data_IF_018464685389
#
_entry.id   IF_018464685389
#
_cell.length_a   1.000
_cell.length_b   1.000
_cell.length_c   1.000
_cell.angle_alpha   90.00
_cell.angle_beta   90.00
_cell.angle_gamma   90.00
#
_symmetry.space_group_name_H-M   'P 1'
#
loop_
_entity.id
_entity.type
_entity.pdbx_description
1 polymer ?
#
# COMPACT_ATOMS: atom_id res chain seq x y z
N UNK A 1 4.12 12.05 -56.04
CA UNK A 1 2.80 12.56 -55.45
C UNK A 1 1.97 12.25 -54.22
N UNK A 2 3.23 12.13 -53.31
CA UNK A 2 3.15 11.77 -51.74
C UNK A 2 2.48 12.89 -50.94
N UNK A 3 2.96 14.06 -51.26
CA UNK A 3 2.29 15.31 -50.60
C UNK A 3 0.89 15.69 -50.44
N UNK A 4 -0.01 14.57 -51.01
CA UNK A 4 -1.37 15.13 -51.30
C UNK A 4 -2.06 13.85 -50.33
N UNK A 5 -1.43 13.67 -49.33
CA UNK A 5 -1.76 12.68 -48.33
C UNK A 5 -1.79 13.29 -46.59
N UNK A 6 -0.52 14.18 -46.93
CA UNK A 6 -0.22 14.59 -45.40
C UNK A 6 -1.65 15.33 -44.65
N UNK A 7 -2.81 15.86 -45.45
CA UNK A 7 -3.31 16.30 -44.96
C UNK A 7 -4.55 15.69 -44.06
N UNK A 8 -4.57 14.57 -44.53
CA UNK A 8 -5.39 13.29 -44.14
C UNK A 8 -5.18 13.12 -42.54
N UNK A 9 -3.60 13.19 -42.49
CA UNK A 9 -3.22 12.94 -41.09
C UNK A 9 -4.10 13.95 -40.15
N UNK A 10 -4.07 15.21 -40.38
CA UNK A 10 -4.20 16.59 -39.52
C UNK A 10 -5.83 16.77 -39.05
N UNK A 11 -6.28 16.06 -39.83
CA UNK A 11 -8.51 16.06 -39.19
C UNK A 11 -8.89 15.62 -38.44
N UNK A 12 -8.95 16.06 -37.13
CA UNK A 12 -9.61 15.53 -36.18
C UNK A 12 -11.32 15.64 -36.36
N UNK A 13 -11.57 13.96 -36.39
CA UNK A 13 -13.01 13.30 -37.06
C UNK A 13 -13.71 13.83 -35.94
N UNK A 14 -13.43 13.96 -34.80
CA UNK A 14 -14.62 13.45 -33.71
C UNK A 14 -14.76 14.86 -33.14
N UNK A 15 -14.15 15.93 -34.03
CA UNK A 15 -14.81 17.49 -33.03
C UNK A 15 -16.17 17.65 -33.70
N UNK A 16 -17.18 18.20 -32.70
CA UNK A 16 -18.27 18.74 -32.83
C UNK A 16 -18.60 20.00 -33.37
N UNK A 17 -17.92 20.99 -33.44
CA UNK A 17 -17.83 22.66 -33.27
C UNK A 17 -16.15 22.75 -34.69
N UNK A 18 -16.17 23.67 -35.74
CA UNK A 18 -15.46 24.14 -36.42
C UNK A 18 -14.91 25.24 -35.89
N UNK A 19 -16.17 26.12 -35.60
CA UNK A 19 -16.22 27.49 -34.94
C UNK A 19 -16.22 27.87 -33.54
N UNK A 20 -15.02 28.43 -32.94
CA UNK A 20 -14.77 28.68 -31.63
C UNK A 20 -16.28 29.22 -30.86
N UNK A 21 -16.88 30.38 -31.71
CA UNK A 21 -18.02 30.94 -31.44
C UNK A 21 -18.91 29.92 -31.18
N UNK A 22 -19.42 29.17 -31.79
CA UNK A 22 -20.38 28.12 -31.56
C UNK A 22 -19.97 26.81 -30.60
N UNK A 23 -18.50 26.70 -30.03
CA UNK A 23 -18.25 26.01 -28.68
C UNK A 23 -18.85 26.79 -27.70
N UNK A 24 -18.52 28.03 -28.02
CA UNK A 24 -18.70 29.05 -26.74
C UNK A 24 -20.05 28.72 -26.41
N UNK A 25 -21.15 29.35 -27.67
CA UNK A 25 -22.25 29.97 -27.33
C UNK A 25 -23.12 28.06 -27.02
N UNK A 26 -22.80 27.37 -27.76
CA UNK A 26 -24.15 26.08 -27.95
C UNK A 26 -23.14 25.47 -26.97
N UNK A 27 -22.28 24.88 -26.52
CA UNK A 27 -21.69 23.87 -25.69
C UNK A 27 -20.72 24.32 -24.17
N UNK A 28 -21.10 25.57 -24.42
CA UNK A 28 -20.45 26.44 -22.82
C UNK A 28 -19.17 26.55 -22.71
N UNK A 29 -18.40 26.99 -23.56
CA UNK A 29 -17.11 26.51 -23.30
C UNK A 29 -16.70 28.15 -22.91
N UNK A 30 -15.97 28.23 -21.45
CA UNK A 30 -15.58 29.42 -21.15
C UNK A 30 -13.87 29.55 -21.72
N UNK A 31 -13.79 30.41 -22.56
CA UNK A 31 -12.58 30.57 -22.60
C UNK A 31 -11.87 32.27 -21.67
N UNK A 32 -10.51 31.30 -20.79
CA UNK A 32 -9.87 31.90 -19.56
C UNK A 32 -9.06 33.30 -20.55
N UNK A 33 -9.17 34.39 -19.95
CA UNK A 33 -8.88 35.79 -19.80
C UNK A 33 -7.22 35.86 -20.33
N UNK A 34 -6.50 34.30 -20.02
CA UNK A 34 -5.14 34.54 -20.45
C UNK A 34 -5.10 33.69 -21.09
N UNK A 35 -5.86 33.24 -22.25
CA UNK A 35 -6.08 32.66 -23.33
C UNK A 35 -6.48 33.42 -24.93
N UNK A 36 -6.77 34.34 -24.42
CA UNK A 36 -7.56 35.41 -25.15
C UNK A 36 -6.57 35.84 -26.38
N UNK A 37 -5.32 36.00 -25.78
CA UNK A 37 -4.22 36.01 -26.71
C UNK A 37 -3.91 35.23 -27.89
N UNK A 38 -4.23 34.36 -27.68
CA UNK A 38 -4.02 33.51 -28.74
C UNK A 38 -5.03 32.73 -29.64
N UNK A 39 -6.30 33.34 -29.57
CA UNK A 39 -7.26 33.26 -30.73
C UNK A 39 -7.05 34.69 -31.56
N UNK A 40 -6.32 33.73 -32.88
CA UNK A 40 -6.03 34.41 -34.32
C UNK A 40 -7.42 34.90 -34.90
N UNK A 41 -8.36 33.81 -34.72
CA UNK A 41 -9.59 33.53 -36.02
C UNK A 41 -10.79 32.80 -34.79
N UNK A 42 -11.82 32.30 -35.70
CA UNK A 42 -12.87 31.80 -34.88
C UNK A 42 -12.84 30.12 -35.47
N UNK A 43 -11.26 29.82 -35.68
CA UNK A 43 -11.18 28.58 -35.90
C UNK A 43 -10.80 27.42 -34.95
N UNK A 44 -11.92 26.83 -34.53
CA UNK A 44 -11.56 25.68 -32.97
C UNK A 44 -10.25 25.21 -33.44
N UNK A 45 -9.94 24.79 -34.49
CA UNK A 45 -8.70 23.71 -35.05
C UNK A 45 -7.55 24.82 -35.00
N UNK A 46 -7.63 26.12 -34.82
CA UNK A 46 -6.14 27.23 -35.14
C UNK A 46 -5.88 27.43 -33.61
N UNK A 47 -7.45 27.66 -32.60
CA UNK A 47 -6.87 28.58 -31.73
C UNK A 47 -6.53 26.52 -30.40
N UNK A 48 -7.11 25.49 -30.96
CA UNK A 48 -6.67 24.01 -30.33
C UNK A 48 -4.92 24.03 -30.74
N UNK A 49 -4.36 24.06 -32.06
CA UNK A 49 -3.16 24.05 -32.46
C UNK A 49 -2.37 24.96 -31.59
N UNK A 50 -3.05 26.57 -31.43
CA UNK A 50 -2.14 27.38 -30.20
C UNK A 50 -1.73 27.07 -29.16
N UNK A 51 -2.60 26.18 -28.29
CA UNK A 51 -2.61 25.61 -27.09
C UNK A 51 -1.68 24.55 -26.90
N UNK A 52 -1.58 23.95 -27.95
CA UNK A 52 -0.35 23.02 -27.99
C UNK A 52 0.83 23.30 -28.11
N UNK A 53 1.35 24.54 -29.30
CA UNK A 53 2.52 25.04 -29.76
C UNK A 53 2.80 25.72 -28.02
N UNK A 54 1.83 26.30 -27.32
CA UNK A 54 2.30 26.85 -26.61
C UNK A 54 2.31 25.45 -24.67
N UNK A 55 2.27 24.33 -25.46
CA UNK A 55 2.47 23.25 -24.61
C UNK A 55 1.59 23.40 -23.05
N UNK A 56 0.46 24.35 -23.54
CA UNK A 56 -0.79 24.31 -22.46
C UNK A 56 -1.27 23.22 -22.73
N UNK A 57 -1.19 21.83 -22.21
CA UNK A 57 -2.03 20.27 -22.36
C UNK A 57 -3.51 20.76 -21.32
N UNK A 58 -3.38 21.10 -20.37
CA UNK A 58 -4.46 21.19 -19.60
C UNK A 58 -5.33 22.18 -19.79
N UNK A 59 -5.25 22.86 -20.44
CA UNK A 59 -5.96 23.84 -21.55
C UNK A 59 -6.59 23.40 -22.76
N UNK A 60 -5.73 22.42 -23.34
CA UNK A 60 -5.84 21.64 -24.29
C UNK A 60 -6.87 20.97 -24.45
N UNK A 61 -6.60 19.83 -23.18
CA UNK A 61 -7.47 18.75 -22.44
C UNK A 61 -9.41 19.87 -22.06
N UNK A 62 -9.13 20.52 -21.28
CA UNK A 62 -10.04 21.78 -21.30
C UNK A 62 -10.64 21.66 -22.31
N UNK A 63 -10.18 22.21 -23.57
CA UNK A 63 -11.03 22.50 -24.99
C UNK A 63 -10.89 20.99 -25.64
N UNK A 64 -11.19 19.83 -25.51
CA UNK A 64 -11.14 18.86 -25.84
C UNK A 64 -12.26 18.31 -25.40
N UNK A 65 -12.52 17.96 -24.22
CA UNK A 65 -13.80 17.97 -23.29
C UNK A 65 -14.75 18.76 -23.60
N UNK A 66 -14.78 19.91 -24.34
CA UNK A 66 -16.01 20.39 -24.90
C UNK A 66 -16.52 19.84 -26.41
N UNK A 67 -15.38 20.35 -27.14
CA UNK A 67 -15.34 20.27 -28.59
C UNK A 67 -15.15 18.49 -29.01
N UNK A 68 -15.27 17.60 -28.26
CA UNK A 68 -15.25 16.09 -28.44
C UNK A 68 -16.73 15.97 -28.40
N UNK A 69 -17.48 14.71 -29.21
CA UNK A 69 -18.75 14.60 -29.19
C UNK A 69 -18.94 12.97 -27.67
N UNK A 70 -19.85 13.17 -26.86
CA UNK A 70 -19.91 12.92 -25.77
C UNK A 70 -19.45 11.73 -25.73
N UNK A 71 -19.63 10.76 -26.45
CA UNK A 71 -19.73 9.37 -26.51
C UNK A 71 -17.91 9.32 -26.67
N UNK A 72 -17.37 10.26 -27.27
CA UNK A 72 -15.54 9.53 -27.39
C UNK A 72 -15.03 10.45 -25.81
N UNK A 73 -15.83 11.24 -25.88
CA UNK A 73 -15.11 12.28 -24.65
C UNK A 73 -15.16 11.33 -23.24
N UNK A 74 -16.34 10.59 -23.14
CA UNK A 74 -16.18 9.56 -22.17
C UNK A 74 -15.40 8.35 -21.95
N UNK A 75 -15.52 7.59 -23.56
CA UNK A 75 -14.31 6.81 -23.56
C UNK A 75 -12.68 7.39 -23.43
N UNK A 76 -12.87 8.50 -23.36
CA UNK A 76 -11.48 9.25 -23.51
C UNK A 76 -11.20 9.60 -21.91
N UNK A 77 -12.00 9.95 -21.50
CA UNK A 77 -11.68 10.06 -19.33
C UNK A 77 -11.47 8.50 -18.95
N UNK A 78 -12.41 7.67 -19.66
CA UNK A 78 -12.24 5.85 -18.93
C UNK A 78 -11.11 5.38 -19.44
N UNK A 79 -10.21 6.00 -20.66
CA UNK A 79 -9.09 5.36 -20.78
C UNK A 79 -8.03 5.94 -20.34
N UNK A 80 -8.40 7.48 -19.30
CA UNK A 80 -7.50 8.26 -18.59
C UNK A 80 -7.58 7.54 -17.29
N UNK A 81 -8.14 6.96 -16.96
CA UNK A 81 -8.66 6.30 -15.56
C UNK A 81 -7.77 5.06 -15.75
N UNK A 82 -7.81 4.29 -16.98
CA UNK A 82 -7.44 3.02 -16.94
C UNK A 82 -5.57 3.16 -16.82
N UNK A 83 -4.51 4.78 -17.42
CA UNK A 83 -3.63 4.61 -17.11
C UNK A 83 -3.20 4.87 -16.18
N UNK A 84 -4.03 5.41 -15.48
CA UNK A 84 -3.84 5.65 -13.91
C UNK A 84 -3.51 4.85 -13.20
N UNK A 85 -4.53 3.59 -13.11
CA UNK A 85 -4.87 2.23 -12.21
C UNK A 85 -3.36 1.47 -12.77
N UNK A 86 -2.71 1.43 -14.16
CA UNK A 86 -1.88 0.96 -14.74
C UNK A 86 -0.76 1.23 -13.44
N UNK A 87 -0.85 2.76 -13.87
CA UNK A 87 0.41 3.43 -13.07
C UNK A 87 0.62 3.13 -11.49
N UNK A 88 -0.65 3.21 -11.06
CA UNK A 88 -0.61 2.55 -9.78
C UNK A 88 -0.13 1.16 -9.36
N UNK A 89 -0.76 0.76 -10.26
CA UNK A 89 -0.38 -1.46 -10.05
C UNK A 89 1.49 -0.97 -10.62
N UNK A 90 1.78 -0.67 -10.93
CA UNK A 90 3.95 -0.49 -11.21
C UNK A 90 4.20 0.09 -10.00
N UNK A 91 3.67 0.94 -9.39
CA UNK A 91 4.40 2.19 -8.27
C UNK A 91 4.19 0.80 -6.84
N UNK A 92 2.88 0.19 -6.76
CA UNK A 92 2.62 -1.23 -5.62
C UNK A 92 3.55 -1.81 -5.93
N UNK A 93 3.61 -2.18 -7.21
CA UNK A 93 5.18 -3.92 -7.76
C UNK A 93 5.95 -3.55 -6.96
N UNK A 94 6.73 -2.00 -7.91
CA UNK A 94 7.58 -1.38 -7.39
C UNK A 94 8.23 -1.58 -5.63
N UNK A 95 7.16 -1.18 -5.20
CA UNK A 95 7.04 -0.91 -3.54
C UNK A 95 7.06 -1.93 -2.77
N UNK A 96 6.09 -3.03 -3.05
CA UNK A 96 6.04 -4.68 -3.18
C UNK A 96 8.20 -5.19 -3.08
N UNK A 97 8.69 -4.76 -3.92
CA UNK A 97 10.14 -5.20 -4.78
C UNK A 97 10.81 -4.56 -3.57
N UNK A 98 10.90 -3.06 -3.41
CA UNK A 98 11.60 -2.24 -2.54
C UNK A 98 11.61 -3.05 -0.98
N UNK A 99 10.37 -3.41 -0.45
CA UNK A 99 9.97 -3.74 0.84
C UNK A 99 10.32 -5.26 0.84
N UNK A 100 10.48 -5.91 -0.16
CA UNK A 100 10.84 -7.09 0.28
C UNK A 100 12.98 -7.21 -0.16
N UNK A 101 13.51 -6.23 -0.86
CA UNK A 101 14.64 -5.92 -1.12
C UNK A 101 14.91 -5.12 0.67
N UNK A 102 14.42 -4.25 1.53
CA UNK A 102 14.73 -3.93 2.59
C UNK A 102 14.56 -5.12 3.86
N UNK A 103 13.13 -6.06 3.32
CA UNK A 103 13.15 -7.08 4.78
C UNK A 103 14.61 -7.86 4.47
N UNK A 104 14.56 -8.66 3.13
CA UNK A 104 16.71 -8.76 3.07
C UNK A 104 17.35 -7.55 3.47
N UNK A 105 17.37 -7.15 3.91
CA UNK A 105 18.08 -5.88 4.37
C UNK A 105 18.01 -5.73 5.82
N UNK A 106 16.73 -6.25 6.61
CA UNK A 106 16.64 -6.17 7.92
C UNK A 106 16.51 -7.44 8.77
N UNK A 107 17.04 -8.18 7.94
CA UNK A 107 17.82 -9.03 7.97
C UNK A 107 19.39 -9.02 8.01
N UNK A 108 19.18 -7.80 9.04
CA UNK A 108 20.58 -7.39 9.56
C UNK A 108 21.20 -8.19 11.54
N UNK A 109 22.43 -8.59 10.22
CA UNK A 109 23.02 -9.59 11.61
C UNK A 109 23.26 -8.22 12.54
N UNK A 110 23.26 -8.78 14.44
CA UNK A 110 23.54 -8.33 15.43
C UNK A 110 24.23 -7.12 15.63
N UNK A 111 23.76 -6.24 16.10
CA UNK A 111 24.71 -4.87 16.09
C UNK A 111 26.03 -5.33 16.56
N UNK A 112 27.40 -5.02 16.15
CA UNK A 112 28.41 -4.99 16.12
C UNK A 112 29.33 -4.92 17.51
N UNK A 113 28.48 -4.04 18.09
CA UNK A 113 28.65 -3.50 19.58
C UNK A 113 27.95 -4.92 20.64
N UNK A 114 26.70 -5.00 20.14
CA UNK A 114 25.79 -6.04 20.86
C UNK A 114 26.59 -7.71 20.53
N UNK A 115 27.12 -8.20 19.66
CA UNK A 115 27.48 -9.06 19.38
C UNK A 115 29.07 -9.21 20.59
N UNK A 116 29.73 -7.67 20.24
CA UNK A 116 31.04 -7.70 21.44
C UNK A 116 30.70 -7.87 22.79
N UNK A 117 29.53 -7.25 22.90
CA UNK A 117 28.76 -7.77 25.01
C UNK A 117 28.56 -8.54 24.76
N UNK A 118 28.12 -9.76 24.21
CA UNK A 118 27.60 -11.11 23.96
C UNK A 118 28.93 -12.20 23.84
N UNK A 119 29.80 -11.86 22.84
CA UNK A 119 31.45 -11.78 23.41
C UNK A 119 31.95 -12.17 24.54
N UNK A 120 31.84 -10.60 25.13
CA UNK A 120 32.57 -10.15 26.42
C UNK A 120 32.25 -10.98 27.55
N UNK A 121 30.70 -10.86 27.24
CA UNK A 121 29.96 -11.59 28.77
C UNK A 121 30.55 -13.05 28.52
N UNK A 122 30.46 -14.18 27.58
CA UNK A 122 30.42 -15.05 27.15
C UNK A 122 31.98 -15.79 27.44
N UNK A 123 33.05 -14.54 27.34
CA UNK A 123 34.45 -15.08 27.56
C UNK A 123 34.59 -14.79 28.93
N UNK A 124 34.00 -14.01 30.00
CA UNK A 124 33.88 -14.02 31.14
C UNK A 124 33.67 -15.11 32.00
N UNK A 125 32.61 -15.88 31.97
CA UNK A 125 32.09 -17.37 31.98
C UNK A 125 32.48 -18.46 31.64
N UNK A 126 33.43 -18.34 30.73
CA UNK A 126 34.39 -19.75 30.13
C UNK A 126 35.58 -19.20 31.07
N UNK A 127 35.93 -18.42 31.02
CA UNK A 127 37.38 -17.66 32.21
C UNK A 127 37.29 -18.03 33.79
N UNK A 128 35.76 -17.52 34.00
CA UNK A 128 35.52 -18.43 35.56
C UNK A 128 35.05 -19.69 35.39
N UNK A 129 34.57 -20.23 34.87
CA UNK A 129 34.61 -21.88 34.74
C UNK A 129 35.41 -22.48 34.62
N UNK A 130 37.45 -21.78 33.80
CA UNK A 130 37.94 -22.52 33.44
C UNK A 130 39.06 -22.81 34.83
N UNK A 131 39.23 -21.01 35.37
CA UNK A 131 39.78 -21.04 37.03
C UNK A 131 39.16 -21.51 37.86
N UNK A 132 37.70 -21.99 37.76
CA UNK A 132 37.26 -23.16 38.75
C UNK A 132 37.81 -24.70 38.93
N UNK A 133 37.82 -25.19 37.74
CA UNK A 133 38.20 -25.86 37.24
C UNK A 133 39.67 -26.89 37.29
N UNK A 134 40.40 -25.49 37.65
CA UNK A 134 42.10 -25.53 37.63
C UNK A 134 42.23 -25.81 39.19
N UNK A 135 41.18 -24.65 39.95
CA UNK A 135 41.07 -24.98 41.21
C UNK A 135 40.33 -26.32 41.90
N UNK A 136 39.71 -27.01 41.30
CA UNK A 136 39.04 -28.15 41.69
C UNK A 136 40.35 -29.60 41.19
N UNK A 137 40.93 -29.18 40.24
CA UNK A 137 42.58 -30.04 39.94
C UNK A 137 43.62 -29.62 41.19
N UNK A 138 43.72 -28.70 41.76
CA UNK A 138 44.58 -28.41 42.71
C UNK A 138 44.19 -29.12 43.91
N UNK A 139 43.23 -28.95 44.08
CA UNK A 139 43.12 -29.46 45.20
C UNK A 139 42.95 -31.08 45.35
N UNK A 140 42.13 -31.42 44.49
CA UNK A 140 42.66 -32.94 44.48
C UNK A 140 43.92 -33.65 44.38
N UNK A 141 45.01 -32.78 43.46
CA UNK A 141 46.68 -32.89 43.75
C UNK A 141 46.88 -33.21 44.93
N UNK A 142 46.23 -32.02 45.96
CA UNK A 142 46.66 -31.47 47.49
C UNK A 142 46.15 -33.07 48.31
N UNK A 143 44.73 -33.28 48.06
CA UNK A 143 43.99 -34.82 48.74
C UNK A 143 44.97 -35.65 48.47
N UNK A 144 45.43 -36.20 46.98
CA UNK A 144 46.58 -37.33 46.99
C UNK A 144 47.83 -37.31 47.70
N UNK A 145 48.48 -35.62 48.00
CA UNK A 145 49.84 -35.86 48.80
C UNK A 145 49.62 -35.81 49.69
N UNK A 146 48.36 -35.22 50.33
CA UNK A 146 48.14 -35.48 51.95
C UNK A 146 47.83 -37.08 52.25
N UNK A 147 47.17 -37.69 51.28
CA UNK A 147 46.93 -39.07 51.63
C UNK A 147 48.33 -39.72 51.25
N UNK A 148 49.03 -39.40 50.82
CA UNK A 148 50.79 -39.84 50.65
C UNK A 148 51.47 -39.70 51.82
N UNK A 149 51.28 -38.48 52.25
CA UNK A 149 51.87 -37.99 53.73
C UNK A 149 51.41 -38.64 55.14
N UNK A 150 49.90 -38.89 54.99
CA UNK A 150 49.11 -39.69 55.97
C UNK A 150 50.27 -41.16 56.21
N UNK A 151 50.59 -42.00 55.06
CA UNK A 151 51.16 -43.34 55.44
C UNK A 151 52.61 -43.13 55.58
N UNK A 152 53.44 -41.85 55.46
CA UNK A 152 54.78 -42.47 56.33
C UNK A 152 54.53 -41.22 57.49
N UNK A 153 53.71 -41.17 57.70
CA UNK A 153 53.62 -40.89 59.68
C UNK A 153 53.88 -41.73 60.60
N UNK A 154 54.16 -41.88 61.72
CA UNK A 154 53.98 -43.00 62.40
C UNK A 154 52.54 -43.55 63.01
N UNK A 155 51.54 -44.17 63.18
CA UNK A 155 49.81 -44.81 63.39
C UNK A 155 49.97 -44.21 64.40
N UNK A 156 50.56 -44.06 65.46
CA UNK A 156 50.81 -43.79 67.09
C UNK A 156 50.27 -42.59 67.00
N UNK A 157 51.24 -41.41 66.39
CA UNK A 157 51.84 -40.15 66.27
C UNK A 157 50.10 -39.75 65.54
N UNK A 158 50.08 -40.11 64.47
CA UNK A 158 48.85 -39.87 63.63
C UNK A 158 47.64 -40.15 64.18
N UNK A 159 46.79 -40.45 64.87
CA UNK A 159 45.97 -41.62 66.35
C UNK A 159 45.75 -40.21 67.05
N UNK A 160 47.11 -39.88 67.92
CA UNK A 160 47.15 -38.82 69.08
C UNK A 160 46.85 -37.27 68.47
N UNK A 161 47.27 -37.00 66.91
CA UNK A 161 46.73 -35.44 66.49
C UNK A 161 45.69 -35.79 65.93
N UNK A 162 45.11 -36.54 65.11
CA UNK A 162 43.66 -36.59 64.75
C UNK A 162 42.81 -37.05 66.20
N UNK A 163 43.12 -37.34 67.21
CA UNK A 163 42.00 -37.17 68.17
C UNK A 163 41.94 -35.84 69.00
N UNK A 164 43.26 -34.91 68.76
CA UNK A 164 43.26 -33.72 69.29
C UNK A 164 42.32 -32.66 68.19
N UNK A 165 42.90 -32.72 66.98
CA UNK A 165 41.79 -31.75 65.92
C UNK A 165 40.63 -31.95 66.38
N UNK A 166 39.92 -33.53 66.41
CA UNK A 166 38.80 -33.26 66.57
C UNK A 166 38.11 -33.07 67.71
N UNK A 167 38.95 -32.72 68.73
CA UNK A 167 38.49 -32.04 70.37
C UNK A 167 38.07 -30.66 69.77
N UNK A 168 39.46 -29.90 68.87
CA UNK A 168 39.35 -28.89 68.63
C UNK A 168 38.30 -28.27 67.63
N UNK A 169 37.92 -29.28 67.10
CA UNK A 169 36.90 -29.26 66.23
C UNK A 169 35.26 -29.31 66.84
N UNK A 170 35.13 -29.65 67.79
CA UNK A 170 34.02 -29.94 68.46
C UNK A 170 33.99 -28.70 70.00
N UNK A 171 35.03 -28.27 70.00
CA UNK A 171 35.12 -26.69 70.79
C UNK A 171 34.68 -25.53 70.07
N UNK A 172 34.81 -25.69 68.90
CA UNK A 172 34.77 -24.64 67.87
C UNK A 172 32.83 -24.88 67.51
N UNK A 173 32.61 -25.82 67.21
CA UNK A 173 31.33 -26.52 67.04
C UNK A 173 30.84 -25.95 68.41
N UNK A 174 30.65 -25.72 69.70
CA UNK A 174 30.26 -25.43 70.82
C UNK A 174 30.41 -24.01 70.83
N UNK A 175 31.01 -23.13 70.10
CA UNK A 175 31.39 -21.69 70.22
C UNK A 175 30.34 -21.28 69.00
N UNK A 176 30.33 -21.44 67.64
CA UNK A 176 30.07 -21.37 66.34
C UNK A 176 28.48 -21.89 65.96
N UNK A 177 28.05 -22.91 66.58
CA UNK A 177 27.35 -23.98 66.36
C UNK A 177 27.79 -25.02 64.82
N UNK A 178 28.59 -24.56 64.50
CA UNK A 178 29.18 -25.25 62.70
C UNK A 178 30.53 -26.24 63.35
N UNK A 179 29.90 -27.36 62.95
CA UNK A 179 31.38 -28.61 62.54
C UNK A 179 31.75 -28.78 61.39
N UNK A 180 32.50 -27.62 61.48
CA UNK A 180 33.99 -27.61 60.86
C UNK A 180 33.62 -28.71 59.34
N UNK A 181 34.37 -29.63 59.45
CA UNK A 181 34.23 -30.76 58.37
C UNK A 181 32.96 -30.82 57.81
N UNK A 182 31.94 -30.72 58.36
CA UNK A 182 30.34 -31.38 57.90
C UNK A 182 30.17 -30.02 57.04
N UNK A 183 30.45 -28.79 57.69
CA UNK A 183 30.43 -27.44 56.58
C UNK A 183 31.06 -27.33 55.13
N UNK A 184 32.19 -27.82 55.49
CA UNK A 184 33.44 -28.20 54.81
C UNK A 184 32.44 -28.79 53.68
N UNK A 185 32.04 -29.98 53.65
CA UNK A 185 31.23 -30.77 52.74
C UNK A 185 30.31 -30.06 52.02
N UNK A 186 29.42 -29.61 52.86
CA UNK A 186 28.58 -28.88 52.54
C UNK A 186 28.57 -27.71 51.25
N UNK A 187 29.57 -26.81 51.72
CA UNK A 187 29.87 -26.11 50.84
C UNK A 187 30.62 -26.40 49.47
N UNK A 188 31.05 -27.65 49.43
CA UNK A 188 31.70 -28.31 47.89
C UNK A 188 30.88 -28.71 47.86
N UNK A 189 29.64 -29.61 47.76
CA UNK A 189 28.05 -29.75 47.30
C UNK A 189 28.09 -28.81 46.29
N UNK A 190 27.58 -27.56 47.58
CA UNK A 190 26.88 -26.22 47.02
C UNK A 190 27.35 -25.94 45.77
N UNK A 191 28.75 -25.85 46.16
CA UNK A 191 29.82 -25.40 44.81
C UNK A 191 29.79 -26.23 43.61
N UNK A 192 29.71 -27.47 43.67
CA UNK A 192 29.34 -28.44 42.80
C UNK A 192 27.91 -28.23 41.95
N UNK A 193 27.16 -28.07 42.95
CA UNK A 193 25.89 -27.83 41.89
C UNK A 193 25.00 -26.40 41.98
N UNK A 194 26.08 -25.43 41.97
CA UNK A 194 25.48 -23.65 41.62
C UNK A 194 25.21 -23.69 40.31
N UNK A 195 23.77 -23.19 40.08
CA UNK A 195 23.33 -23.02 39.25
C UNK A 195 22.86 -21.07 39.37
N UNK A 196 23.28 -20.33 38.29
CA UNK A 196 23.17 -18.82 38.56
C UNK A 196 21.67 -18.99 38.58
N UNK A 197 21.17 -18.50 39.74
CA UNK A 197 19.84 -17.73 39.48
C UNK A 197 19.58 -16.62 39.52
N UNK A 198 19.29 -16.63 37.94
CA UNK A 198 18.75 -15.36 37.32
C UNK A 198 17.73 -14.28 37.99
N UNK A 199 18.40 -13.58 39.21
CA UNK A 199 17.38 -12.63 40.06
C UNK A 199 16.63 -11.68 39.07
N UNK A 200 16.62 -11.91 38.35
CA UNK A 200 15.85 -11.14 36.76
C UNK A 200 14.05 -11.27 36.96
N UNK A 201 13.47 -12.84 36.72
CA UNK A 201 12.59 -13.12 37.24
C UNK A 201 11.50 -13.12 38.49
N UNK A 202 11.83 -12.62 39.52
CA UNK A 202 11.41 -11.94 40.38
C UNK A 202 11.45 -10.66 41.06
N UNK A 203 12.42 -9.73 40.61
CA UNK A 203 12.49 -8.61 40.47
C UNK A 203 11.07 -7.82 40.32
N UNK A 204 11.25 -6.50 41.22
CA UNK A 204 10.06 -5.44 41.19
C UNK A 204 9.83 -4.37 39.84
N UNK A 205 11.52 -4.43 39.30
CA UNK A 205 11.78 -3.86 38.24
C UNK A 205 10.89 -4.77 36.48
N UNK A 206 11.24 -5.74 36.48
CA UNK A 206 10.19 -7.07 35.78
C UNK A 206 8.71 -6.60 35.90
N UNK A 207 7.92 -6.83 37.23
CA UNK A 207 6.48 -6.25 37.63
C UNK A 207 6.36 -4.79 37.32
N UNK A 208 6.91 -3.95 37.38
CA UNK A 208 6.82 -2.76 36.64
C UNK A 208 7.15 -2.54 35.68
N UNK A 209 7.97 -3.16 34.64
CA UNK A 209 7.87 -3.15 33.42
C UNK A 209 7.18 -4.31 32.52
N UNK A 210 6.25 -5.06 33.07
CA UNK A 210 5.09 -5.85 32.78
C UNK A 210 3.62 -5.14 32.95
N UNK A 211 4.06 -4.27 34.65
CA UNK A 211 2.73 -3.50 34.10
C UNK A 211 2.54 -2.08 33.76
N UNK A 212 3.58 -2.15 32.99
CA UNK A 212 3.60 -0.47 32.04
C UNK A 212 3.24 -0.83 30.52
N UNK A 213 3.71 -2.32 30.28
CA UNK A 213 3.59 -3.02 28.91
C UNK A 213 2.43 -3.38 29.07
N UNK A 214 1.48 -3.60 30.16
CA UNK A 214 -0.26 -4.00 30.04
C UNK A 214 -0.90 -2.64 29.79
N UNK A 215 -0.36 -1.44 30.98
CA UNK A 215 -1.18 -0.13 30.79
C UNK A 215 -0.68 0.64 28.79
N UNK A 216 0.43 0.31 28.25
CA UNK A 216 0.23 0.62 27.05
C UNK A 216 -0.23 -0.18 26.07
N UNK A 217 -0.86 -1.48 26.25
CA UNK A 217 -1.23 -2.57 25.21
C UNK A 217 -3.13 -2.11 25.59
N UNK A 218 -3.33 -1.56 27.00
CA UNK A 218 -4.88 -1.23 27.27
C UNK A 218 -4.93 0.15 26.63
N UNK A 219 -3.74 1.35 26.46
CA UNK A 219 -4.01 2.62 26.07
C UNK A 219 -3.80 2.27 24.21
N UNK A 220 -3.33 1.46 23.79
CA UNK A 220 -3.69 0.94 22.74
C UNK A 220 -5.03 0.99 22.10
N UNK A 221 -5.39 -0.69 23.16
CA UNK A 221 -6.78 -0.51 22.60
C UNK A 221 -7.77 0.25 22.79
N UNK A 222 -7.58 1.48 23.88
CA UNK A 222 -8.31 2.59 24.10
C UNK A 222 -8.29 3.56 22.54
N UNK A 223 -7.27 3.87 22.37
CA UNK A 223 -7.17 4.49 21.13
C UNK A 223 -7.59 3.47 19.74
N UNK A 224 -7.84 2.54 19.55
CA UNK A 224 -7.56 1.79 18.44
C UNK A 224 -9.71 1.94 18.44
N UNK A 225 -10.03 1.74 19.72
CA UNK A 225 -11.51 1.31 19.15
C UNK A 225 -12.08 3.09 19.30
N UNK A 226 -11.54 3.90 20.33
CA UNK A 226 -11.82 5.52 19.84
C UNK A 226 -11.59 6.05 18.51
N UNK A 227 -10.72 5.65 17.64
CA UNK A 227 -10.58 5.55 16.43
C UNK A 227 -11.48 5.34 15.63
N UNK A 228 -11.71 3.68 15.61
CA UNK A 228 -12.94 2.79 15.15
C UNK A 228 -14.27 3.66 15.27
N UNK A 229 -14.64 4.47 16.39
CA UNK A 229 -15.63 5.34 16.56
C UNK A 229 -16.44 6.52 15.83
N UNK A 230 -14.71 7.16 15.66
CA UNK A 230 -14.63 8.11 15.08
C UNK A 230 -14.40 8.35 13.45
N UNK A 231 -13.94 7.47 13.11
CA UNK A 231 -13.58 6.74 11.79
C UNK A 231 -14.12 5.66 11.37
N UNK A 232 -14.96 4.95 11.36
CA UNK A 232 -15.23 3.83 10.49
C UNK A 232 -14.27 3.45 9.62
N UNK A 233 -13.41 2.37 9.89
CA UNK A 233 -13.32 2.01 8.55
C UNK A 233 -13.20 1.72 7.32
N UNK A 234 -13.55 2.48 6.30
CA UNK A 234 -14.26 2.25 4.64
C UNK A 234 -13.33 1.20 4.56
N UNK A 235 -14.55 0.11 4.33
CA UNK A 235 -14.47 -1.47 3.61
C UNK A 235 -13.84 -1.48 2.61
N UNK A 236 -12.53 -1.62 2.72
CA UNK A 236 -11.75 -1.64 1.18
C UNK A 236 -12.20 -2.33 0.26
N UNK A 237 -12.36 -3.53 0.63
CA UNK A 237 -13.25 -4.60 -0.41
C UNK A 237 -14.53 -4.16 -1.25
N UNK A 238 -15.64 -3.84 -0.32
CA UNK A 238 -16.93 -2.94 -0.75
C UNK A 238 -16.90 -1.93 -1.52
N UNK A 239 -15.49 -0.82 -1.38
CA UNK A 239 -15.15 0.05 -2.13
C UNK A 239 -14.68 -0.25 -3.16
N UNK A 240 -13.56 -1.31 -3.32
CA UNK A 240 -13.58 -1.41 -4.73
C UNK A 240 -14.25 -2.48 -6.09
N UNK A 241 -15.23 -3.14 -5.05
CA UNK A 241 -16.65 -3.58 -5.58
C UNK A 241 -16.81 -2.42 -6.33
N UNK A 242 -17.65 -1.65 -5.28
CA UNK A 242 -18.34 -0.14 -6.21
C UNK A 242 -17.74 -0.09 -7.21
N UNK A 243 -16.13 0.15 -6.95
CA UNK A 243 -15.51 1.19 -8.36
C UNK A 243 -15.54 0.14 -9.14
N UNK A 244 -15.44 -1.08 -9.14
CA UNK A 244 -15.55 -2.05 -10.39
C UNK A 244 -17.21 -1.92 -11.03
N UNK A 245 -18.17 -2.26 -10.24
CA UNK A 245 -18.99 -1.55 -10.95
C UNK A 245 -19.61 -0.40 -11.58
N UNK A 246 -19.01 0.57 -10.72
CA UNK A 246 -19.19 1.59 -11.90
C UNK A 246 -18.44 1.73 -13.31
N UNK A 247 -17.24 1.12 -13.47
CA UNK A 247 -16.41 0.97 -14.40
C UNK A 247 -16.79 0.17 -15.22
N UNK A 248 -17.60 -1.04 -14.61
CA UNK A 248 -19.21 -2.02 -15.41
C UNK A 248 -19.61 -1.11 -16.29
N UNK A 249 -20.30 -0.11 -15.69
CA UNK A 249 -21.74 0.14 -15.59
C UNK A 249 -21.24 1.76 -16.98
N UNK A 250 -19.89 1.84 -16.96
CA UNK A 250 -19.57 3.44 -17.51
C UNK A 250 -19.64 2.67 -19.02
N UNK A 251 -18.39 1.31 -18.98
CA UNK A 251 -18.20 0.81 -20.29
C UNK A 251 -19.49 0.23 -21.36
N UNK A 252 -20.75 -0.27 -20.52
CA UNK A 252 -21.78 -0.53 -20.97
C UNK A 252 -22.57 0.24 -21.86
N UNK A 253 -22.47 1.61 -21.10
CA UNK A 253 -23.39 2.92 -21.61
C UNK A 253 -21.71 3.47 -22.82
N UNK A 254 -20.63 3.39 -22.95
CA UNK A 254 -19.98 3.84 -24.00
C UNK A 254 -20.36 2.49 -25.39
N UNK A 255 -20.89 1.46 -24.72
CA UNK A 255 -20.97 0.20 -25.78
C UNK A 255 -22.36 0.60 -26.33
N UNK A 256 -23.29 0.73 -25.27
CA UNK A 256 -24.96 1.05 -26.00
C UNK A 256 -25.20 2.01 -24.94
N UNK A 257 -25.42 3.11 -25.64
CA UNK A 257 -25.51 4.82 -25.05
C UNK A 257 -27.21 5.04 -24.93
N UNK A 258 -27.73 3.70 -24.17
CA UNK A 258 -29.41 3.81 -24.15
C UNK A 258 -29.96 4.08 -22.34
N UNK A 259 -30.53 4.32 -22.39
CA UNK A 259 -31.71 4.74 -21.51
C UNK A 259 -31.27 3.94 -20.11
N UNK A 260 -31.04 2.92 -20.13
CA UNK A 260 -31.05 1.68 -19.65
C UNK A 260 -29.53 1.48 -18.87
N UNK A 261 -28.62 1.97 -19.57
CA UNK A 261 -27.05 1.95 -19.27
C UNK A 261 -27.22 3.37 -18.80
N UNK A 262 -27.77 4.18 -18.77
CA UNK A 262 -27.46 5.80 -18.18
C UNK A 262 -28.12 5.65 -16.95
N UNK A 263 -29.27 5.05 -16.71
CA UNK A 263 -29.74 4.87 -15.10
C UNK A 263 -28.83 3.65 -14.85
N UNK A 264 -28.14 2.72 -15.13
CA UNK A 264 -27.15 2.19 -14.44
C UNK A 264 -25.38 2.56 -14.55
N UNK A 265 -25.33 3.61 -14.86
CA UNK A 265 -24.48 4.39 -14.89
C UNK A 265 -24.14 5.28 -13.63
N UNK A 266 -25.78 5.79 -13.42
CA UNK A 266 -26.42 6.62 -12.20
C UNK A 266 -25.86 5.92 -10.91
N UNK A 267 -26.85 4.52 -10.84
CA UNK A 267 -27.27 3.58 -9.93
C UNK A 267 -25.56 3.34 -9.28
N UNK A 268 -24.91 3.05 -10.52
CA UNK A 268 -23.41 2.84 -9.46
C UNK A 268 -22.43 3.76 -9.34
N UNK A 269 -22.81 5.26 -9.49
CA UNK A 269 -22.44 6.53 -8.82
C UNK A 269 -22.64 6.88 -7.53
N UNK A 270 -23.83 6.52 -6.59
CA UNK A 270 -24.36 6.70 -5.75
C UNK A 270 -22.84 5.99 -4.72
N UNK A 271 -22.66 6.56 -3.85
CA UNK A 271 -21.62 6.79 -2.93
C UNK A 271 -20.13 6.60 -3.61
N UNK A 272 -20.03 7.00 -4.67
CA UNK A 272 -18.60 7.09 -5.27
C UNK A 272 -18.24 8.78 -5.76
N UNK A 273 -19.50 9.36 -5.45
CA UNK A 273 -19.45 11.25 -5.63
C UNK A 273 -17.98 11.62 -5.44
N UNK A 274 -17.14 11.36 -4.70
CA UNK A 274 -15.90 11.78 -3.94
C UNK A 274 -14.72 11.41 -4.87
N UNK A 275 -14.68 10.18 -6.06
CA UNK A 275 -14.49 9.49 -6.34
C UNK A 275 -14.38 10.17 -8.50
N UNK A 276 -13.44 9.85 -8.97
CA UNK A 276 -13.14 9.68 -9.97
C UNK A 276 -14.25 8.76 -11.25
N UNK A 277 -14.16 7.64 -11.06
CA UNK A 277 -15.06 6.57 -11.35
C UNK A 277 -16.54 6.92 -11.44
N UNK A 278 -16.95 7.86 -9.85
CA UNK A 278 -18.43 8.14 -9.99
C UNK A 278 -18.94 9.27 -10.57
N UNK A 279 -17.65 10.47 -10.11
CA UNK A 279 -18.14 11.81 -11.59
C UNK A 279 -17.67 10.95 -12.77
N UNK A 280 -17.03 10.17 -13.56
CA UNK A 280 -17.21 9.86 -14.93
C UNK A 280 -18.81 8.92 -14.66
N UNK A 281 -18.98 8.21 -13.90
CA UNK A 281 -20.24 7.36 -14.65
C UNK A 281 -21.34 8.57 -14.55
N UNK A 282 -21.48 9.54 -13.42
CA UNK A 282 -22.36 10.89 -13.52
C UNK A 282 -22.44 10.87 -15.17
N UNK A 283 -20.97 11.61 -15.52
CA UNK A 283 -20.98 12.20 -16.91
C UNK A 283 -20.96 11.44 -17.97
N UNK A 284 -21.33 10.32 -17.88
CA UNK A 284 -22.05 9.22 -18.59
C UNK A 284 -23.73 8.87 -18.70
N UNK A 285 -24.14 9.24 -17.34
CA UNK A 285 -25.78 9.62 -16.97
C UNK A 285 -26.44 10.66 -18.33
N UNK A 286 -25.43 12.01 -17.51
CA UNK A 286 -25.66 13.17 -18.39
C UNK A 286 -25.79 13.12 -19.88
N UNK A 287 -24.75 12.27 -20.18
CA UNK A 287 -24.52 12.33 -21.78
C UNK A 287 -25.65 11.85 -22.52
N UNK A 288 -26.15 10.77 -22.12
CA UNK A 288 -27.74 10.25 -22.77
C UNK A 288 -28.69 11.74 -22.61
N UNK A 289 -28.87 12.43 -22.10
CA UNK A 289 -29.41 14.36 -21.93
C UNK A 289 -30.52 14.38 -21.24
N UNK A 290 -31.35 13.12 -20.81
CA UNK A 290 -32.28 13.01 -20.14
C UNK A 290 -32.13 12.76 -17.96
N UNK A 291 -32.49 14.08 -17.89
CA UNK A 291 -32.46 14.09 -16.49
C UNK A 291 -33.66 13.69 -15.30
N UNK A 292 -34.58 13.21 -16.09
CA UNK A 292 -35.79 12.68 -15.43
C UNK A 292 -35.78 11.22 -14.86
N UNK A 293 -35.13 10.74 -14.22
CA UNK A 293 -35.82 9.41 -13.96
C UNK A 293 -36.63 8.52 -13.67
N UNK A 294 -37.39 8.53 -14.80
CA UNK A 294 -38.56 8.15 -15.15
C UNK A 294 -39.71 8.60 -14.64
N UNK A 295 -40.01 10.16 -15.23
CA UNK A 295 -41.16 10.81 -15.42
C UNK A 295 -41.33 10.95 -16.93
N UNK A 296 -42.74 11.34 -16.94
CA UNK A 296 -43.47 11.73 -18.38
C UNK A 296 -42.58 13.05 -19.53
N UNK A 297 -42.14 13.90 -18.15
CA UNK A 297 -41.33 15.29 -18.96
C UNK A 297 -39.96 14.87 -18.90
N UNK A 298 -39.43 15.05 -20.66
CA UNK A 298 -37.79 15.19 -20.91
C UNK A 298 -37.20 16.06 -20.59
N UNK A 299 -36.35 16.26 -19.32
CA UNK A 299 -35.64 16.83 -19.04
C UNK A 299 -34.27 17.23 -19.52
N UNK A 300 -33.63 18.03 -20.55
CA UNK A 300 -32.78 17.97 -21.03
C UNK A 300 -31.40 18.35 -20.38
N UNK A 301 -29.96 17.43 -19.78
CA UNK A 301 -28.58 18.30 -19.11
C UNK A 301 -28.43 19.18 -20.00
N UNK A 302 -27.99 19.96 -19.47
CA UNK A 302 -27.21 21.54 -20.35
C UNK A 302 -26.07 20.49 -20.93
N UNK A 303 -25.80 21.50 -22.16
CA UNK A 303 -24.33 21.13 -23.09
C UNK A 303 -23.16 20.72 -21.90
N UNK A 304 -22.80 21.89 -21.53
CA UNK A 304 -21.52 22.08 -20.94
C UNK A 304 -21.66 20.42 -19.75
N UNK A 305 -22.73 20.19 -19.14
CA UNK A 305 -22.44 19.93 -17.76
C UNK A 305 -21.89 18.25 -17.72
N UNK A 306 -21.55 17.22 -19.31
CA UNK A 306 -21.09 16.41 -19.32
C UNK A 306 -19.65 16.77 -19.67
N UNK A 307 -18.79 18.00 -20.31
CA UNK A 307 -17.52 18.50 -20.45
C UNK A 307 -17.19 19.20 -19.20
N UNK A 308 -18.22 19.41 -17.87
CA UNK A 308 -17.26 20.12 -16.91
C UNK A 308 -17.04 18.74 -16.04
N UNK A 309 -18.29 17.67 -16.19
CA UNK A 309 -17.62 16.24 -15.62
C UNK A 309 -16.50 15.92 -15.98
N UNK A 310 -16.15 15.53 -17.01
CA UNK A 310 -15.19 15.43 -17.53
C UNK A 310 -14.05 15.87 -17.33
N UNK A 311 -14.10 17.26 -17.56
CA UNK A 311 -12.95 18.00 -16.98
C UNK A 311 -12.65 18.02 -15.42
N UNK A 312 -13.62 17.73 -14.23
CA UNK A 312 -13.63 17.16 -12.77
C UNK A 312 -13.06 15.87 -12.85
N UNK A 313 -13.47 15.27 -13.58
CA UNK A 313 -12.15 13.77 -13.59
C UNK A 313 -10.97 13.92 -14.07
N UNK A 314 -10.48 14.80 -14.94
CA UNK A 314 -9.48 14.55 -15.79
C UNK A 314 -8.79 15.57 -14.27
N UNK A 315 -9.14 16.09 -14.05
CA UNK A 315 -8.51 16.82 -12.39
C UNK A 315 -8.14 16.05 -11.27
N UNK A 316 -9.04 15.44 -10.92
CA UNK A 316 -9.03 14.09 -10.04
C UNK A 316 -8.17 13.63 -10.31
N UNK A 317 -8.03 12.80 -11.86
CA UNK A 317 -6.92 11.62 -12.04
C UNK A 317 -5.35 12.55 -11.97
N UNK A 318 -5.30 13.36 -12.57
CA UNK A 318 -4.18 14.15 -12.34
C UNK A 318 -3.40 14.44 -10.88
N UNK A 319 -4.53 14.26 -9.71
CA UNK A 319 -3.99 14.53 -8.76
C UNK A 319 -4.22 14.06 -7.96
N UNK A 320 -4.65 12.29 -8.23
CA UNK A 320 -4.80 10.39 -7.27
C UNK A 320 -2.91 10.22 -7.06
N UNK A 321 -3.04 9.75 -6.23
CA UNK A 321 -0.94 9.27 -6.17
C UNK A 321 -0.93 8.59 -7.11
N UNK A 322 0.44 8.97 -7.74
CA UNK A 322 1.06 7.75 -8.32
C UNK A 322 2.78 8.12 -8.82
N UNK A 323 3.08 7.87 -9.36
CA UNK A 323 4.78 8.34 -10.16
C UNK A 323 4.70 9.27 -10.61
N UNK A 324 3.69 9.75 -11.55
CA UNK A 324 4.18 10.67 -12.63
C UNK A 324 3.21 12.14 -11.84
N UNK A 325 4.04 13.35 -12.44
CA UNK A 325 3.52 14.33 -11.99
C UNK A 325 2.44 14.90 -12.52
N UNK A 326 1.70 15.63 -12.42
CA UNK A 326 -0.21 16.18 -12.57
C UNK A 326 0.48 16.38 -14.13
N UNK A 327 1.18 17.57 -13.89
CA UNK A 327 1.57 17.95 -15.88
C UNK A 327 1.60 17.45 -16.79
N UNK A 328 2.84 16.16 -16.18
CA UNK A 328 3.14 14.90 -17.63
C UNK A 328 1.75 14.16 -17.41
N UNK A 329 1.24 14.04 -16.65
CA UNK A 329 -0.43 13.20 -16.78
C UNK A 329 -1.23 14.00 -17.50
N UNK A 330 -1.30 15.56 -17.55
CA UNK A 330 -1.98 15.87 -18.60
C UNK A 330 -1.80 16.19 -20.06
N UNK A 331 -0.17 16.16 -20.18
CA UNK A 331 0.38 15.60 -21.63
C UNK A 331 0.06 14.32 -21.96
N UNK A 332 -0.04 13.02 -20.74
CA UNK A 332 -0.24 11.70 -20.95
C UNK A 332 -1.53 11.88 -21.50
N UNK A 333 -2.66 12.32 -20.61
CA UNK A 333 -4.35 12.33 -21.08
C UNK A 333 -4.17 12.67 -22.62
N UNK A 334 -3.82 14.50 -22.70
CA UNK A 334 -3.78 14.98 -24.18
C UNK A 334 -3.20 13.91 -25.10
N UNK A 335 -2.46 13.42 -25.22
CA UNK A 335 -1.99 12.26 -26.41
C UNK A 335 -3.06 11.17 -26.30
N UNK A 336 -3.61 10.65 -25.18
CA UNK A 336 -4.78 9.97 -25.31
C UNK A 336 -5.93 10.33 -25.84
N UNK A 337 -6.22 11.42 -25.50
CA UNK A 337 -7.38 11.87 -26.55
C UNK A 337 -7.81 12.49 -27.66
N UNK A 338 -6.25 13.06 -28.15
CA UNK A 338 -5.84 13.02 -29.44
C UNK A 338 -6.06 11.75 -30.00
N UNK A 339 -5.68 10.29 -29.79
CA UNK A 339 -5.50 9.24 -30.64
C UNK A 339 -7.16 8.84 -30.79
N UNK A 340 -7.88 9.35 -29.68
CA UNK A 340 -9.25 9.09 -30.00
C UNK A 340 -10.04 10.40 -30.86
N UNK A 341 -9.64 11.61 -30.52
CA UNK A 341 -10.15 12.01 -31.68
C UNK A 341 -9.86 11.97 -33.31
N UNK A 342 -8.34 11.49 -33.23
CA UNK A 342 -8.51 11.12 -34.91
C UNK A 342 -8.95 9.47 -34.97
N UNK A 343 -9.66 9.18 -34.14
CA UNK A 343 -10.47 7.49 -34.51
C UNK A 343 -9.58 6.47 -34.52
N UNK A 344 -8.34 6.74 -33.87
CA UNK A 344 -6.73 5.60 -33.92
C UNK A 344 -7.43 4.65 -32.59
N UNK A 345 -7.75 5.32 -31.71
CA UNK A 345 -8.15 4.91 -30.37
C UNK A 345 -9.61 4.38 -30.08
N UNK A 346 -10.53 3.03 -30.48
CA UNK A 346 -11.91 3.12 -30.31
C UNK A 346 -11.98 1.79 -29.27
N UNK A 347 -12.79 1.53 -29.21
CA UNK A 347 -13.39 0.30 -28.34
C UNK A 347 -14.06 -0.97 -29.37
N UNK A 348 -13.49 -0.77 -30.27
CA UNK A 348 -13.50 -1.77 -31.21
C UNK A 348 -13.19 -3.52 -30.86
N UNK A 349 -11.74 -3.37 -30.19
CA UNK A 349 -10.41 -4.39 -29.96
C UNK A 349 -11.24 -5.25 -29.07
N UNK A 350 -12.04 -4.07 -27.98
CA UNK A 350 -12.59 -5.06 -26.62
C UNK A 350 -13.97 -5.44 -26.98
N UNK A 351 -14.72 -4.91 -27.56
CA UNK A 351 -16.01 -5.80 -28.51
C UNK A 351 -15.61 -7.70 -29.23
N UNK A 352 -14.43 -7.05 -30.10
CA UNK A 352 -14.02 -8.48 -30.69
C UNK A 352 -13.35 -9.60 -29.63
N UNK A 353 -12.98 -9.05 -28.65
CA UNK A 353 -12.70 -9.91 -27.26
C UNK A 353 -13.85 -10.06 -26.28
N UNK A 354 -14.62 -9.77 -26.25
CA UNK A 354 -15.98 -9.62 -25.19
C UNK A 354 -15.86 -9.27 -24.12
N UNK A 355 -14.91 -8.73 -24.03
CA UNK A 355 -14.21 -8.31 -22.30
C UNK A 355 -13.97 -6.96 -22.37
N UNK A 356 -14.42 -6.27 -20.83
CA UNK A 356 -14.57 -4.79 -20.93
C UNK A 356 -12.45 -4.82 -20.68
N UNK A 357 -12.28 -3.50 -21.28
CA UNK A 357 -10.51 -3.20 -20.96
C UNK A 357 -9.93 -3.24 -19.45
N UNK A 358 -11.00 -2.97 -18.36
CA UNK A 358 -10.55 -2.78 -17.22
C UNK A 358 -10.56 -3.98 -16.28
N UNK A 359 -11.28 -5.46 -17.06
CA UNK A 359 -11.37 -6.54 -16.62
C UNK A 359 -9.93 -7.11 -16.92
N UNK A 360 -9.41 -7.16 -18.03
CA UNK A 360 -8.36 -8.05 -18.51
C UNK A 360 -6.96 -7.64 -18.12
N UNK A 361 -6.99 -6.01 -17.93
CA UNK A 361 -6.04 -5.27 -17.14
C UNK A 361 -5.17 -5.67 -15.44
N UNK A 362 -6.76 -5.34 -15.35
CA UNK A 362 -6.74 -5.28 -13.98
C UNK A 362 -7.42 -6.01 -13.02
N UNK A 363 -7.84 -7.82 -13.24
CA UNK A 363 -8.04 -8.85 -12.89
C UNK A 363 -9.46 -8.55 -11.92
N UNK A 364 -10.27 -6.99 -12.47
CA UNK A 364 -11.40 -6.79 -11.38
C UNK A 364 -12.49 -8.07 -11.77
N UNK A 365 -13.00 -8.84 -10.55
CA UNK A 365 -13.93 -9.77 -11.26
C UNK A 365 -15.09 -9.22 -12.00
N UNK A 366 -15.46 -9.95 -12.96
CA UNK A 366 -16.78 -9.72 -13.64
C UNK A 366 -18.22 -10.62 -13.48
N UNK A 367 -19.14 -9.85 -12.91
CA UNK A 367 -20.42 -10.61 -13.10
C UNK A 367 -20.49 -10.48 -15.35
N UNK A 368 -20.50 -11.50 -15.39
CA UNK A 368 -21.24 -11.62 -16.76
C UNK A 368 -21.39 -10.04 -17.65
N UNK A 369 -21.20 -9.79 -18.31
CA UNK A 369 -21.58 -8.49 -19.37
C UNK A 369 -22.81 -9.61 -20.33
N UNK A 370 -24.03 -9.66 -19.68
CA UNK A 370 -25.07 -9.27 -20.47
C UNK A 370 -25.73 -8.59 -21.20
N UNK A 371 -24.95 -8.14 -22.57
CA UNK A 371 -25.85 -7.54 -23.81
C UNK A 371 -26.61 -8.26 -24.04
N UNK A 372 -27.84 -7.45 -23.79
CA UNK A 372 -29.17 -7.94 -24.08
C UNK A 372 -28.81 -7.03 -25.86
N UNK A 373 -27.87 -7.29 -26.52
CA UNK A 373 -28.18 -6.53 -28.24
C UNK A 373 -28.41 -7.22 -28.88
N UNK A 374 -29.62 -7.27 -28.94
CA UNK A 374 -30.45 -8.06 -30.35
C UNK A 374 -30.26 -7.52 -31.36
N UNK A 375 -29.22 -6.25 -31.25
CA UNK A 375 -29.23 -5.64 -33.07
C UNK A 375 -27.59 -6.34 -34.05
N UNK A 376 -27.27 -6.81 -32.84
CA UNK A 376 -25.70 -7.36 -33.71
C UNK A 376 -26.24 -9.01 -33.66
N UNK A 377 -26.45 -9.62 -33.08
CA UNK A 377 -27.03 -11.23 -33.11
C UNK A 377 -27.29 -11.83 -34.62
N UNK A 378 -27.48 -11.17 -35.43
CA UNK A 378 -28.15 -11.34 -36.80
C UNK A 378 -29.44 -11.99 -36.82
N UNK A 379 -30.52 -11.99 -35.55
CA UNK A 379 -31.17 -12.68 -35.87
C UNK A 379 -32.79 -11.79 -36.69
N UNK A 380 -32.28 -11.83 -37.72
CA UNK A 380 -33.58 -11.01 -38.52
C UNK A 380 -35.01 -11.35 -38.14
N UNK A 381 -35.86 -10.88 -37.65
CA UNK A 381 -37.28 -10.94 -36.97
C UNK A 381 -37.60 -11.92 -38.25
N UNK A 382 -38.52 -12.81 -37.81
CA UNK A 382 -39.37 -13.70 -39.34
C UNK A 382 -41.05 -13.34 -38.97
#
# INVERSE_FOLDING_TARGET
>A
MSDKLEWMEKHIILFKQESLRKLIEQEGYEVSEELEHLIQNDNALDFFNALIENKLYKNACDFLAYNLHKRAAIWWAYCCELELLEEIKIKQEKEVEKNKKQEKKQEKEMPEWLQDALKKAGESQEEAQKKFQELLEQMDKIKIKQAELEKTIDPKLFARFKQKTENIYKEIEKETGIYLPKFREEILQKAQNYTPVDHYENSDLKKEMDNLNQKLNTMKEEIKENTELYFPKKDINKQKEKTTNALNAIYAWIISPDEENSKRAFKASVGLEDKAEGLLALSAFWAFGDLNLGGDIIVKAPNAMVSNGIKSVLIKLAFMEGETKPKQRYEKFFEIGMEIAYGKNNWEESLSKNHAPHEYKFNLNSGKFETKNKRFNGEVDG
#
